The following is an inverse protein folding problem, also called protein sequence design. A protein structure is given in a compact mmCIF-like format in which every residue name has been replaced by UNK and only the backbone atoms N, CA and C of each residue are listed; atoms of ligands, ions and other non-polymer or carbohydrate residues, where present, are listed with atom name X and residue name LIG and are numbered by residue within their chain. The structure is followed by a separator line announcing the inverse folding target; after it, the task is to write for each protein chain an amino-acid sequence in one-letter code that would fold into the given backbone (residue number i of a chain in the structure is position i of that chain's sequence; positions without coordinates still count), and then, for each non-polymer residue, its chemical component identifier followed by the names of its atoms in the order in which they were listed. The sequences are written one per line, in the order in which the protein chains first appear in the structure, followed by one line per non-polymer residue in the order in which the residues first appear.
data_IF_095209379067
#
_entry.id   IF_095209379067
#
_cell.length_a   1.000
_cell.length_b   1.000
_cell.length_c   1.000
_cell.angle_alpha   90.00
_cell.angle_beta   90.00
_cell.angle_gamma   90.00
#
_symmetry.space_group_name_H-M   'P 1'
#
loop_
_entity.id
_entity.type
_entity.pdbx_description
1 polymer ?
#
# COMPACT_ATOMS: atom_id res chain seq x y z
N UNK A 1 -15.56 3.08 -10.76
CA UNK A 1 -14.74 2.42 -11.38
C UNK A 1 -14.50 1.35 -10.44
N UNK A 2 -14.31 -0.30 -11.19
CA UNK A 2 -13.71 -1.36 -10.09
C UNK A 2 -12.52 -0.95 -9.30
N UNK A 3 -12.55 -1.56 -8.27
CA UNK A 3 -11.26 -2.17 -7.28
C UNK A 3 -11.27 -3.47 -6.83
N UNK A 4 -10.24 -3.95 -7.20
CA UNK A 4 -9.92 -5.38 -6.25
C UNK A 4 -8.74 -5.47 -5.41
N UNK A 5 -8.96 -5.49 -4.50
CA UNK A 5 -8.43 -5.69 -2.93
C UNK A 5 -8.16 -6.86 -2.46
N UNK A 6 -6.84 -6.96 -1.89
CA UNK A 6 -6.33 -8.55 -1.64
C UNK A 6 -4.89 -8.71 -1.48
N UNK A 7 -4.31 -9.91 -1.59
CA UNK A 7 -2.89 -9.64 -1.11
C UNK A 7 -2.62 -11.34 -0.45
N UNK A 8 -1.70 -11.36 0.38
CA UNK A 8 -1.50 -12.08 0.97
C UNK A 8 -0.21 -12.12 2.30
N UNK A 9 -0.63 -12.98 2.99
CA UNK A 9 0.39 -12.67 4.54
C UNK A 9 1.62 -13.37 4.63
N UNK A 10 2.54 -13.59 5.77
CA UNK A 10 3.48 -14.59 5.85
C UNK A 10 3.13 -15.14 7.57
N UNK A 11 2.68 -16.29 7.81
CA UNK A 11 3.02 -16.75 8.80
C UNK A 11 4.11 -16.87 9.42
N UNK A 12 4.41 -17.59 10.85
CA UNK A 12 5.65 -17.99 10.93
C UNK A 12 6.81 -18.72 10.54
N UNK A 13 6.27 -19.67 10.09
CA UNK A 13 7.07 -20.58 9.59
C UNK A 13 7.08 -20.13 8.08
N UNK A 14 7.22 -18.76 7.66
CA UNK A 14 7.17 -18.29 6.53
C UNK A 14 6.67 -18.65 5.53
N UNK A 15 5.44 -19.50 5.74
CA UNK A 15 4.64 -19.91 4.54
C UNK A 15 3.18 -18.55 4.30
N UNK A 16 3.38 -18.58 2.65
CA UNK A 16 2.10 -17.29 2.01
C UNK A 16 0.69 -18.10 2.34
N UNK A 17 -0.01 -17.12 2.91
CA UNK A 17 -1.76 -17.30 2.39
C UNK A 17 -1.99 -16.38 2.05
N UNK A 18 -3.16 -16.60 1.27
CA UNK A 18 -3.51 -15.56 0.08
C UNK A 18 -4.82 -15.14 0.74
N UNK A 19 -5.03 -14.15 1.16
CA UNK A 19 -6.04 -13.63 1.20
C UNK A 19 -7.60 -13.27 -0.23
N UNK A 20 -8.73 -13.41 0.77
CA UNK A 20 -9.56 -13.43 -0.33
C UNK A 20 -9.70 -12.48 -1.30
N UNK A 21 -10.06 -12.36 -2.43
CA UNK A 21 -9.97 -11.09 -3.19
C UNK A 21 -11.87 -10.54 -3.00
N UNK A 22 -11.83 -8.79 -2.45
CA UNK A 22 -12.97 -8.40 -1.99
C UNK A 22 -12.64 -7.13 -3.26
N UNK A 23 -14.31 -6.88 -4.16
CA UNK A 23 -14.42 -6.75 -5.34
C UNK A 23 -15.51 -4.91 -4.58
N UNK A 24 -14.76 -4.02 -4.92
CA UNK A 24 -14.96 -2.85 -4.93
C UNK A 24 -15.51 -2.93 -3.52
N UNK A 25 -13.96 -3.01 -2.24
CA UNK A 25 -14.25 -2.88 -0.86
C UNK A 25 -14.63 -1.92 -0.20
N UNK A 26 -15.84 -1.86 0.77
CA UNK A 26 -16.25 -1.04 1.38
C UNK A 26 -14.62 -0.05 2.57
N UNK A 27 -15.38 1.00 3.40
CA UNK A 27 -14.50 1.34 4.30
C UNK A 27 -14.45 0.36 5.60
N UNK A 28 -14.86 -0.57 5.43
CA UNK A 28 -15.36 -1.58 6.88
C UNK A 28 -14.27 -2.53 6.50
N UNK A 29 -14.07 -3.02 5.36
CA UNK A 29 -13.32 -4.21 4.78
C UNK A 29 -11.75 -3.76 4.46
N UNK A 30 -11.50 -2.79 3.99
CA UNK A 30 -10.30 -1.92 3.78
C UNK A 30 -9.63 -1.89 5.11
N UNK A 31 -10.20 -1.78 6.42
CA UNK A 31 -10.17 -1.28 7.60
C UNK A 31 -9.60 -2.61 8.33
N UNK A 32 -10.89 -3.48 8.31
CA UNK A 32 -11.05 -4.84 8.68
C UNK A 32 -9.23 -5.55 8.14
N UNK A 33 -9.21 -5.48 6.81
CA UNK A 33 -7.64 -6.16 6.54
C UNK A 33 -6.35 -5.70 6.99
N UNK A 34 -6.61 -4.47 7.08
CA UNK A 34 -5.08 -3.68 7.20
C UNK A 34 -4.91 -3.62 8.62
N UNK A 35 -6.12 -3.85 9.39
CA UNK A 35 -5.54 -3.70 10.99
C UNK A 35 -5.38 -5.39 11.32
N UNK A 36 -6.23 -6.55 10.46
CA UNK A 36 -5.42 -7.73 11.23
C UNK A 36 -4.07 -8.13 11.01
N UNK A 37 -3.62 -7.17 9.53
CA UNK A 37 -1.61 -7.77 9.49
C UNK A 37 -1.45 -6.42 10.14
N UNK A 38 -1.48 -5.64 10.58
CA UNK A 38 -0.68 -4.76 11.17
C UNK A 38 0.82 -5.46 12.00
N UNK A 39 0.46 -6.29 12.50
CA UNK A 39 1.49 -7.14 13.37
C UNK A 39 2.26 -7.97 13.01
N UNK A 40 2.15 -8.34 11.20
CA UNK A 40 2.47 -9.55 10.87
C UNK A 40 3.31 -9.21 9.94
N UNK A 41 3.37 -10.04 8.82
CA UNK A 41 4.46 -9.90 7.47
C UNK A 41 3.77 -10.11 5.85
N UNK A 42 3.80 -9.48 5.12
CA UNK A 42 2.98 -9.38 4.04
C UNK A 42 2.86 -8.37 2.97
N UNK A 43 1.92 -8.74 1.70
CA UNK A 43 1.68 -7.64 0.55
C UNK A 43 0.19 -7.58 0.73
N UNK A 44 -0.21 -6.21 0.79
CA UNK A 44 -1.58 -6.16 0.35
C UNK A 44 -1.64 -5.19 -0.78
N UNK A 45 -2.76 -5.39 -1.72
CA UNK A 45 -2.83 -4.48 -2.84
C UNK A 45 -4.19 -4.22 -2.89
N UNK A 46 -4.69 -3.11 -3.27
CA UNK A 46 -5.14 -2.63 -4.47
C UNK A 46 -5.11 -2.32 -5.80
N UNK A 47 -5.89 -2.93 -6.28
CA UNK A 47 -5.68 -2.52 -8.45
C UNK A 47 -7.03 -1.65 -8.52
N UNK A 48 -6.95 -0.80 -9.47
CA UNK A 48 -8.05 -0.74 -10.46
C UNK A 48 -7.89 -1.55 -11.73
N UNK A 49 -9.54 -1.91 -11.87
CA UNK A 49 -9.57 -3.33 -12.81
C UNK A 49 -9.44 -2.87 -14.33
N UNK A 50 -9.41 -1.51 -14.59
CA UNK A 50 -9.57 -0.84 -15.35
C UNK A 50 -8.50 -0.09 -15.63
N UNK A 51 -7.20 0.05 -16.15
CA UNK A 51 -5.87 0.74 -16.32
C UNK A 51 -6.52 1.93 -17.29
N UNK A 52 -6.10 2.95 -17.15
CA UNK A 52 -6.33 4.26 -17.83
C UNK A 52 -5.24 5.14 -17.34
N UNK A 53 -4.48 5.69 -18.84
CA UNK A 53 -3.49 6.77 -19.40
C UNK A 53 -3.69 7.52 -18.35
N UNK A 54 -2.70 8.06 -17.35
CA UNK A 54 -2.34 9.38 -16.68
C UNK A 54 -2.89 9.23 -15.36
N UNK A 55 -3.31 8.03 -14.82
CA UNK A 55 -3.67 7.68 -13.60
C UNK A 55 -3.15 6.70 -12.36
N UNK A 56 -3.15 6.48 -11.11
CA UNK A 56 -3.06 5.51 -10.66
C UNK A 56 -3.48 4.46 -10.79
N UNK A 57 -2.91 3.29 -10.73
CA UNK A 57 -3.57 2.03 -11.39
C UNK A 57 -3.59 0.71 -10.21
N UNK A 58 -2.79 1.11 -9.36
CA UNK A 58 -1.61 -0.41 -8.36
C UNK A 58 -1.53 0.61 -6.61
N UNK A 59 -1.95 0.38 -6.03
CA UNK A 59 -1.74 0.83 -4.47
C UNK A 59 -1.05 -0.57 -4.22
N UNK A 60 -0.09 -0.75 -3.74
CA UNK A 60 0.59 -1.58 -2.76
C UNK A 60 1.39 -1.18 -1.32
N UNK A 61 0.86 -2.23 -0.08
CA UNK A 61 1.59 -2.13 0.96
C UNK A 61 2.36 -3.22 1.36
N UNK A 62 3.29 -3.04 1.31
CA UNK A 62 4.57 -3.98 2.14
C UNK A 62 4.79 -3.88 3.37
N UNK A 63 4.05 -4.64 4.54
CA UNK A 63 4.49 -4.89 5.68
C UNK A 63 5.25 -5.73 6.32
N UNK A 64 6.05 -5.60 7.13
CA UNK A 64 7.00 -6.04 8.15
C UNK A 64 6.82 -6.12 9.36
N UNK A 65 6.64 -6.42 10.45
CA UNK A 65 7.27 -6.35 11.68
C UNK A 65 6.45 -4.34 12.22
N UNK A 66 5.24 -3.77 11.69
CA UNK A 66 4.85 -2.92 12.04
C UNK A 66 5.32 -2.06 11.23
N UNK A 67 6.62 -2.02 10.19
CA UNK A 67 6.71 -0.99 9.05
C UNK A 67 5.83 -1.13 7.99
N UNK A 68 5.25 -0.17 7.44
CA UNK A 68 4.58 -0.16 6.59
C UNK A 68 4.62 0.71 5.19
N UNK A 69 5.17 0.57 3.90
CA UNK A 69 5.57 0.90 2.97
C UNK A 69 4.45 0.90 1.75
N UNK A 70 4.27 2.15 1.70
CA UNK A 70 3.05 2.55 0.29
C UNK A 70 3.89 2.51 -0.79
N UNK A 71 3.40 2.25 -2.35
CA UNK A 71 3.83 2.32 -3.22
C UNK A 71 2.55 2.58 -3.88
N UNK A 72 2.33 3.54 -4.89
CA UNK A 72 1.40 3.97 -5.88
C UNK A 72 2.03 3.96 -6.88
N UNK A 73 1.75 2.75 -7.61
CA UNK A 73 1.93 2.76 -9.08
C UNK A 73 0.72 3.28 -10.09
N UNK A 74 1.81 4.47 -10.96
CA UNK A 74 0.98 5.18 -11.90
C UNK A 74 1.42 5.43 -13.17
N UNK A 75 0.89 5.68 -14.17
CA UNK A 75 1.32 6.46 -15.67
C UNK A 75 1.78 7.58 -15.20
N UNK A 76 2.52 8.45 -15.48
CA UNK A 76 2.75 10.21 -15.61
C UNK A 76 2.60 10.12 -17.00
N UNK A 77 2.73 12.11 -16.92
CA UNK A 77 2.15 13.07 -18.42
C UNK A 77 2.82 12.03 -19.62
N UNK A 78 3.37 11.29 -19.64
CA UNK A 78 4.42 10.76 -20.86
C UNK A 78 3.89 8.89 -21.31
N UNK A 79 3.73 8.83 -19.92
CA UNK A 79 3.15 6.97 -20.26
C UNK A 79 4.13 6.69 -19.58
N UNK A 80 5.08 6.81 -18.80
CA UNK A 80 5.99 6.31 -18.20
C UNK A 80 5.06 5.64 -16.55
N UNK A 81 5.94 4.69 -16.34
CA UNK A 81 5.36 3.76 -15.21
C UNK A 81 6.14 4.44 -14.02
N UNK A 82 5.76 4.92 -12.94
CA UNK A 82 6.39 5.91 -11.76
C UNK A 82 5.81 5.09 -10.58
N UNK A 83 6.46 5.72 -9.15
CA UNK A 83 6.34 4.67 -8.21
C UNK A 83 5.84 5.67 -7.19
N UNK A 84 5.07 6.34 -6.83
CA UNK A 84 5.03 7.64 -5.71
C UNK A 84 4.88 6.75 -4.66
N UNK A 85 6.10 7.03 -3.09
CA UNK A 85 5.70 6.56 -1.94
C UNK A 85 5.46 7.75 -1.21
N UNK A 86 5.59 7.01 -0.07
CA UNK A 86 5.54 7.96 1.37
C UNK A 86 7.06 9.10 1.34
N UNK A 87 6.94 9.98 2.34
CA UNK A 87 7.96 10.69 2.26
C UNK A 87 8.13 11.64 3.52
N UNK A 88 8.97 10.96 4.53
CA UNK A 88 9.21 11.88 5.44
C UNK A 88 10.36 12.72 5.45
N UNK A 89 10.01 14.25 5.46
CA UNK A 89 11.22 15.10 5.38
C UNK A 89 12.23 15.01 6.71
N UNK A 90 11.77 14.66 7.74
CA UNK A 90 12.11 15.13 8.99
C UNK A 90 12.94 13.81 9.78
N UNK A 91 12.98 12.48 8.89
CA UNK A 91 13.34 11.32 9.09
C UNK A 91 14.52 11.48 8.86
N UNK A 92 15.80 10.39 9.28
CA UNK A 92 16.98 10.36 9.23
C UNK A 92 17.30 8.90 7.85
N UNK A 93 18.36 10.15 7.08
CA UNK A 93 18.57 9.12 5.55
C UNK A 93 18.87 7.36 6.07
N UNK A 94 18.11 6.69 7.07
CA UNK A 94 18.65 5.49 7.31
C UNK A 94 18.27 4.72 6.41
N UNK A 95 18.62 3.02 6.31
CA UNK A 95 17.46 2.23 5.04
C UNK A 95 17.19 1.19 6.72
N UNK A 96 15.72 0.44 6.35
CA UNK A 96 14.84 -0.42 7.10
C UNK A 96 14.78 -1.56 6.17
N UNK A 97 15.19 -3.28 6.37
CA UNK A 97 14.63 -4.14 5.73
C UNK A 97 13.22 -4.16 5.85
N UNK A 98 12.70 -4.87 4.50
CA UNK A 98 11.16 -5.01 4.14
C UNK A 98 11.16 -6.15 3.17
N UNK A 99 10.87 -7.25 3.72
CA UNK A 99 10.59 -8.53 3.57
C UNK A 99 11.89 -9.06 2.70
N UNK A 100 13.19 -8.92 3.55
CA UNK A 100 14.46 -8.64 2.97
C UNK A 100 15.16 -7.89 1.72
N UNK A 101 13.85 -6.66 1.44
CA UNK A 101 15.13 -5.90 0.25
C UNK A 101 15.27 -4.35 1.36
N UNK A 102 16.51 -3.54 0.85
CA UNK A 102 16.19 -2.49 1.96
C UNK A 102 15.91 -0.99 1.39
N UNK A 103 14.86 -0.23 1.84
CA UNK A 103 14.44 1.10 1.83
C UNK A 103 14.59 1.75 2.55
N UNK A 104 14.12 3.20 2.32
CA UNK A 104 14.46 4.49 2.86
C UNK A 104 13.63 4.81 4.02
N UNK A 105 14.34 4.66 5.06
CA UNK A 105 13.10 4.65 6.81
C UNK A 105 12.31 5.78 6.33
N UNK A 106 12.75 7.28 5.86
CA UNK A 106 11.65 8.13 5.64
C UNK A 106 10.83 8.06 4.15
N UNK A 107 10.52 6.72 3.76
CA UNK A 107 9.31 5.83 2.78
C UNK A 107 8.39 5.19 3.89
N UNK A 108 8.65 4.83 4.50
CA UNK A 108 7.82 4.02 6.09
C UNK A 108 7.62 4.62 7.02
N UNK A 109 5.93 4.03 7.64
CA UNK A 109 5.52 4.45 8.08
C UNK A 109 4.60 3.08 9.44
N UNK A 110 4.97 3.55 10.47
CA UNK A 110 4.13 3.08 11.73
C UNK A 110 3.11 3.24 11.90
N UNK A 111 2.48 4.28 11.41
CA UNK A 111 0.50 4.77 11.30
C UNK A 111 -0.36 3.87 10.61
N UNK A 112 -0.72 3.14 11.14
CA UNK A 112 -1.97 2.12 10.39
C UNK A 112 -3.34 2.76 10.11
N UNK A 113 -3.79 4.30 10.83
CA UNK A 113 -4.39 4.97 10.35
C UNK A 113 -4.58 5.70 9.07
N UNK A 114 -3.02 5.91 9.15
CA UNK A 114 -2.33 7.14 7.48
C UNK A 114 -2.78 5.58 6.56
N UNK A 115 -2.30 4.27 6.88
CA UNK A 115 -2.42 3.16 6.29
C UNK A 115 -3.83 3.27 5.36
N UNK A 116 -5.19 2.76 6.62
CA UNK A 116 -6.12 3.16 6.38
C UNK A 116 -6.75 4.42 5.21
N UNK A 117 -6.66 5.34 5.60
CA UNK A 117 -6.99 6.56 5.53
C UNK A 117 -6.27 6.59 3.76
N UNK A 118 -5.26 5.95 3.28
CA UNK A 118 -4.66 5.97 2.04
C UNK A 118 -5.42 4.97 1.20
N UNK A 119 -5.55 3.78 1.62
CA UNK A 119 -6.64 2.86 0.82
C UNK A 119 -8.04 3.37 0.47
N UNK A 120 -8.66 4.25 1.56
CA UNK A 120 -9.78 4.60 1.61
C UNK A 120 -10.11 5.32 0.05
N UNK A 121 -9.04 6.37 0.16
CA UNK A 121 -9.19 7.84 -0.50
C UNK A 121 -8.61 7.27 -1.73
N UNK A 122 -7.95 5.68 -1.83
CA UNK A 122 -7.88 5.07 -3.25
C UNK A 122 -8.80 4.64 -3.63
N UNK A 123 -9.29 3.45 -2.65
CA UNK A 123 -10.93 3.10 -3.84
C UNK A 123 -11.98 3.74 -3.70
N UNK A 124 -11.88 5.40 -3.41
CA UNK A 124 -13.36 6.31 -3.33
C UNK A 124 -13.02 6.98 -4.76
N UNK A 125 -11.47 7.81 -5.15
CA UNK A 125 -11.14 8.53 -5.88
C UNK A 125 -10.31 7.94 -6.86
N UNK A 126 -10.08 6.54 -6.89
CA UNK A 126 -8.53 6.05 -7.74
C UNK A 126 -7.81 6.82 -7.85
N UNK A 127 -7.42 7.76 -6.83
CA UNK A 127 -6.19 8.85 -6.81
C UNK A 127 -5.79 8.54 -5.16
N UNK A 128 -4.46 9.07 -4.95
CA UNK A 128 -4.21 9.08 -3.45
C UNK A 128 -3.61 11.03 -3.66
N UNK A 129 -3.94 11.71 -2.76
CA UNK A 129 -3.35 13.10 -2.20
C UNK A 129 -1.94 13.58 -2.24
N UNK A 130 -1.40 14.30 -2.49
CA UNK A 130 -0.06 14.09 -2.49
C UNK A 130 0.74 14.56 -0.78
N UNK A 131 -0.31 15.24 0.06
CA UNK A 131 0.06 15.48 1.46
C UNK A 131 -0.46 14.72 2.14
N UNK A 132 -1.15 13.69 1.64
CA UNK A 132 -1.18 12.36 2.31
C UNK A 132 0.07 11.70 2.85
N UNK A 133 0.62 11.40 1.44
CA UNK A 133 1.92 11.16 1.57
C UNK A 133 2.97 11.73 1.72
N UNK A 134 3.04 13.17 2.25
CA UNK A 134 3.92 13.94 2.73
C UNK A 134 4.40 14.27 3.89
#
# INVERSE_FOLDING_TARGET
MSMVFGGYIVDADGYRHQLEAIMDPEELDVRGVLTSIGKGSGVIKMRCESESEGRPYELALYVESENFLLMLSEYDKDGEHVVRTMTDLNSKNELVSILGEMYPARAVTHDVEIVCAIFIEFARSGNVSVDIMA
#
